data_IF_402151092595
#
_entry.id   IF_402151092595
#
_cell.length_a   1.000
_cell.length_b   1.000
_cell.length_c   1.000
_cell.angle_alpha   90.00
_cell.angle_beta   90.00
_cell.angle_gamma   90.00
#
_symmetry.space_group_name_H-M   'P 1'
#
loop_
_entity.id
_entity.type
_entity.pdbx_description
1 polymer ?
#
# COMPACT_ATOMS: atom_id res chain seq x y z
N UNK A 1 28.67 -34.87 -62.94
CA UNK A 1 27.64 -34.80 -61.92
C UNK A 1 28.45 -34.22 -60.73
N UNK A 2 28.07 -33.01 -60.28
CA UNK A 2 26.84 -32.38 -60.06
C UNK A 2 27.13 -33.27 -58.40
N UNK A 3 26.93 -32.04 -57.45
CA UNK A 3 26.26 -30.68 -56.99
C UNK A 3 27.09 -30.06 -55.62
N UNK A 4 27.50 -28.98 -55.66
CA UNK A 4 27.18 -27.92 -54.76
C UNK A 4 26.23 -28.06 -53.85
N UNK A 5 26.39 -27.94 -52.17
CA UNK A 5 25.92 -27.91 -51.12
C UNK A 5 26.01 -26.56 -50.26
N UNK A 6 26.25 -25.19 -50.31
CA UNK A 6 26.30 -24.39 -49.54
C UNK A 6 25.00 -24.65 -48.90
N UNK A 7 24.94 -24.23 -47.73
CA UNK A 7 23.20 -23.87 -46.68
C UNK A 7 22.78 -24.36 -45.69
N UNK A 8 24.08 -23.78 -44.91
CA UNK A 8 23.49 -24.11 -43.20
C UNK A 8 22.67 -22.89 -42.96
N UNK A 9 21.38 -23.08 -42.87
CA UNK A 9 20.59 -22.47 -41.85
C UNK A 9 20.64 -21.93 -40.85
N UNK A 10 20.97 -21.05 -39.99
CA UNK A 10 20.79 -20.66 -38.86
C UNK A 10 19.23 -20.45 -38.76
N UNK A 11 18.82 -21.37 -38.04
CA UNK A 11 17.34 -20.92 -37.87
C UNK A 11 17.30 -19.90 -36.47
N UNK A 12 17.62 -18.88 -36.34
CA UNK A 12 17.17 -18.11 -35.67
C UNK A 12 15.71 -17.98 -34.94
N UNK A 13 15.77 -18.85 -33.91
CA UNK A 13 14.12 -19.05 -33.39
C UNK A 13 14.10 -17.69 -32.54
N UNK A 14 13.56 -16.91 -33.33
CA UNK A 14 13.04 -15.50 -32.57
C UNK A 14 11.24 -16.13 -31.50
N UNK A 15 11.66 -16.36 -30.44
CA UNK A 15 10.67 -16.14 -29.67
C UNK A 15 10.07 -15.54 -29.37
N UNK A 16 9.08 -15.13 -29.99
CA UNK A 16 8.26 -14.25 -30.15
C UNK A 16 7.28 -14.48 -28.57
N UNK A 17 8.25 -14.36 -27.90
CA UNK A 17 7.22 -14.07 -26.55
C UNK A 17 6.05 -13.21 -26.62
N UNK A 18 4.93 -12.90 -26.32
CA UNK A 18 3.92 -11.66 -26.66
C UNK A 18 4.36 -11.22 -25.05
N UNK A 19 5.11 -9.89 -24.90
CA UNK A 19 5.16 -9.41 -24.15
C UNK A 19 3.61 -9.02 -23.54
N UNK A 20 3.09 -9.57 -22.41
CA UNK A 20 1.46 -9.37 -22.04
C UNK A 20 1.70 -7.87 -21.60
N UNK A 21 0.80 -7.07 -22.68
CA UNK A 21 0.72 -5.53 -22.51
C UNK A 21 -0.14 -5.90 -20.96
N UNK A 22 0.45 -4.99 -19.84
CA UNK A 22 0.02 -4.90 -18.95
C UNK A 22 -1.24 -3.87 -19.01
N UNK A 23 -2.44 -3.95 -17.85
CA UNK A 23 -3.63 -3.44 -18.06
C UNK A 23 -3.37 -2.13 -16.92
N UNK A 24 -3.28 -1.19 -17.10
CA UNK A 24 -3.37 0.13 -16.11
C UNK A 24 -2.77 -0.32 -14.67
N UNK A 25 -4.53 -0.78 -14.48
CA UNK A 25 -4.63 -1.75 -13.61
C UNK A 25 -3.27 -2.38 -12.24
N UNK A 26 -2.89 -3.23 -13.53
CA UNK A 26 -1.99 -4.23 -12.83
C UNK A 26 -0.40 -3.39 -13.02
N UNK A 27 -0.84 -2.26 -13.66
CA UNK A 27 1.09 -1.21 -14.02
C UNK A 27 0.87 -0.73 -12.56
N UNK A 28 -0.13 0.23 -12.25
CA UNK A 28 -0.32 0.34 -10.86
C UNK A 28 0.13 -0.48 -9.17
N UNK A 29 -0.77 -1.48 -9.53
CA UNK A 29 0.25 -2.63 -8.52
C UNK A 29 1.25 -2.85 -8.30
N UNK A 30 1.87 -2.71 -9.84
CA UNK A 30 3.44 -3.37 -9.73
C UNK A 30 4.22 -2.19 -9.19
N UNK A 31 3.68 -1.03 -9.21
CA UNK A 31 4.34 0.57 -9.30
C UNK A 31 4.30 0.65 -7.68
N UNK A 32 3.09 0.24 -7.13
CA UNK A 32 3.05 0.43 -5.69
C UNK A 32 4.23 -0.14 -4.96
N UNK A 33 4.10 -1.42 -5.35
CA UNK A 33 4.82 -2.77 -4.68
C UNK A 33 6.31 -2.13 -5.05
N UNK A 34 6.47 -2.06 -6.11
CA UNK A 34 7.65 -1.21 -6.17
C UNK A 34 8.20 -0.19 -5.09
N UNK A 35 7.15 1.00 -5.33
CA UNK A 35 7.39 2.19 -4.10
C UNK A 35 7.91 1.72 -2.79
N UNK A 36 6.60 0.62 -2.25
CA UNK A 36 6.60 -0.56 -1.02
C UNK A 36 7.95 -0.87 -0.69
N UNK A 37 9.00 -1.54 -1.52
CA UNK A 37 10.23 -2.15 -1.61
C UNK A 37 11.19 -1.15 -1.52
N UNK A 38 11.30 -0.35 -2.20
CA UNK A 38 12.21 0.79 -1.90
C UNK A 38 12.40 1.24 -0.84
N UNK A 39 11.15 1.70 -0.04
CA UNK A 39 11.01 2.68 0.81
C UNK A 39 11.15 1.22 2.16
N UNK A 40 10.48 0.45 2.30
CA UNK A 40 10.76 -0.73 2.91
C UNK A 40 12.15 -0.49 3.40
N UNK A 41 12.96 -0.71 2.36
CA UNK A 41 14.79 -0.68 2.15
C UNK A 41 15.22 0.53 2.87
N UNK A 42 14.71 1.59 2.67
CA UNK A 42 15.12 3.29 3.10
C UNK A 42 14.74 3.13 5.01
N UNK A 43 13.30 2.99 5.39
CA UNK A 43 13.24 2.79 6.08
C UNK A 43 13.91 1.46 7.59
N UNK A 44 14.13 0.37 7.23
CA UNK A 44 15.30 -0.82 7.41
C UNK A 44 16.31 -0.06 7.97
N UNK A 45 17.06 0.82 6.55
CA UNK A 45 18.05 1.54 7.19
C UNK A 45 18.37 2.48 8.09
N UNK A 46 17.22 2.95 8.03
CA UNK A 46 16.89 3.66 9.34
C UNK A 46 16.68 3.47 10.30
N UNK A 47 16.32 1.82 10.65
CA UNK A 47 16.34 0.97 12.12
C UNK A 47 14.69 0.80 12.51
N UNK A 48 14.27 1.26 10.82
CA UNK A 48 12.68 1.49 11.34
C UNK A 48 12.06 0.22 10.22
N UNK A 49 10.61 -0.54 11.04
CA UNK A 49 9.91 -1.46 10.12
C UNK A 49 9.39 -0.68 8.85
N UNK A 50 9.68 -1.44 7.45
CA UNK A 50 8.48 -1.25 6.30
C UNK A 50 7.51 -1.90 6.20
N UNK A 51 7.10 -2.39 5.25
CA UNK A 51 5.83 -3.15 4.81
C UNK A 51 6.64 -4.49 5.28
N UNK A 52 5.65 -5.42 5.97
CA UNK A 52 6.14 -6.65 6.13
C UNK A 52 5.94 -7.49 4.80
N UNK A 53 5.08 -7.26 3.68
CA UNK A 53 5.02 -7.64 2.10
C UNK A 53 6.12 -7.17 1.83
N UNK A 54 7.26 -6.58 1.77
CA UNK A 54 8.02 -6.20 0.97
C UNK A 54 8.87 -7.10 0.41
N UNK A 55 9.30 -7.36 -0.66
CA UNK A 55 10.04 -7.96 -1.09
C UNK A 55 11.81 -6.90 -1.44
N UNK A 56 12.46 -6.54 -0.15
CA UNK A 56 13.65 -6.49 -0.43
C UNK A 56 14.59 -7.08 -1.14
N UNK A 57 14.50 -7.98 -1.80
CA UNK A 57 15.49 -8.84 -2.93
C UNK A 57 14.49 -8.67 -4.23
N UNK A 58 13.49 -8.52 -4.34
CA UNK A 58 13.30 -8.52 -5.42
C UNK A 58 13.10 -6.74 -6.48
N UNK A 59 13.15 -5.74 -5.28
CA UNK A 59 13.53 -4.80 -5.65
C UNK A 59 15.00 -4.41 -6.24
N UNK A 60 15.55 -5.39 -6.16
CA UNK A 60 17.09 -5.59 -6.75
C UNK A 60 17.07 -6.04 -7.71
N UNK A 61 16.24 -6.62 -8.17
CA UNK A 61 15.74 -7.32 -9.78
C UNK A 61 15.26 -6.43 -10.39
N UNK A 62 14.34 -5.39 -10.15
CA UNK A 62 13.44 -4.50 -11.42
C UNK A 62 14.67 -2.78 -11.42
N UNK A 63 15.53 -2.64 -10.48
CA UNK A 63 16.47 -1.36 -10.63
C UNK A 63 17.73 -2.43 -10.36
N UNK A 64 18.78 -2.49 -11.45
CA UNK A 64 19.68 -2.88 -11.46
C UNK A 64 20.34 -2.54 -10.28
N UNK A 65 20.70 -3.70 -9.47
CA UNK A 65 21.32 -3.72 -7.82
C UNK A 65 22.72 -2.75 -7.56
N UNK A 66 23.25 -2.53 -9.38
CA UNK A 66 24.21 -1.56 -9.41
C UNK A 66 24.11 -0.23 -8.57
N UNK A 67 22.84 0.31 -9.07
CA UNK A 67 22.56 1.66 -8.66
C UNK A 67 22.38 2.10 -6.81
N UNK A 68 23.13 3.13 -6.98
CA UNK A 68 22.80 3.27 -5.04
C UNK A 68 20.99 3.73 -4.88
N UNK A 69 20.88 3.33 -3.35
CA UNK A 69 19.56 3.75 -3.13
C UNK A 69 18.73 5.07 -3.06
N UNK A 70 19.60 6.25 -2.94
CA UNK A 70 19.45 7.60 -3.03
C UNK A 70 18.81 8.02 -4.53
N UNK A 71 19.35 6.94 -5.51
CA UNK A 71 19.00 7.21 -7.06
C UNK A 71 17.46 6.01 -7.00
N UNK A 72 17.20 5.35 -6.49
CA UNK A 72 16.21 4.25 -6.13
C UNK A 72 14.93 4.86 -6.17
N UNK A 73 14.96 5.63 -4.63
CA UNK A 73 14.06 6.35 -4.16
C UNK A 73 13.89 7.33 -4.85
N UNK A 74 14.25 8.30 -5.74
CA UNK A 74 14.03 8.98 -6.50
C UNK A 74 13.33 8.55 -7.96
N UNK A 75 13.80 7.96 -8.43
CA UNK A 75 13.13 6.92 -9.47
C UNK A 75 12.19 6.04 -9.40
N UNK A 76 11.85 6.10 -8.30
CA UNK A 76 10.84 4.89 -7.49
C UNK A 76 9.68 5.55 -7.72
N UNK A 77 9.47 6.74 -7.06
CA UNK A 77 8.69 7.82 -6.86
C UNK A 77 8.48 8.14 -8.44
N UNK A 78 9.17 8.89 -8.96
CA UNK A 78 9.01 9.05 -10.42
C UNK A 78 8.10 8.80 -11.40
N UNK A 79 8.51 7.63 -11.40
CA UNK A 79 7.70 6.00 -12.26
C UNK A 79 6.18 6.11 -11.67
N UNK A 80 6.06 5.87 -10.23
CA UNK A 80 4.99 5.98 -9.66
C UNK A 80 4.29 6.89 -9.63
N UNK A 81 4.52 8.31 -9.77
CA UNK A 81 4.11 9.43 -10.14
C UNK A 81 3.17 9.80 -11.50
N UNK A 82 4.11 9.19 -12.40
CA UNK A 82 3.94 8.99 -13.81
C UNK A 82 2.57 8.00 -14.03
N UNK A 83 2.34 7.20 -13.20
CA UNK A 83 1.52 6.18 -13.65
C UNK A 83 0.05 6.64 -12.83
N UNK A 84 0.50 7.43 -11.57
CA UNK A 84 -0.96 8.37 -11.15
C UNK A 84 -1.47 9.84 -11.34
N UNK A 85 -0.41 10.24 -12.69
CA UNK A 85 -1.02 11.20 -13.18
C UNK A 85 -2.10 10.41 -14.39
N UNK A 86 -2.73 9.58 -14.31
CA UNK A 86 -4.08 9.20 -14.88
C UNK A 86 -5.05 8.54 -13.67
N UNK A 87 -4.27 8.49 -12.52
CA UNK A 87 -4.79 8.28 -11.10
C UNK A 87 -5.51 9.67 -9.87
N UNK A 88 -4.58 9.07 -9.15
CA UNK A 88 -4.62 10.43 -8.11
C UNK A 88 -3.95 11.69 -8.78
N UNK A 89 -3.28 11.91 -9.38
CA UNK A 89 -2.46 13.30 -10.12
C UNK A 89 -2.86 13.71 -11.59
N UNK A 90 -4.91 12.63 -11.90
CA UNK A 90 -5.40 13.39 -12.99
C UNK A 90 -5.75 14.95 -13.29
N UNK A 91 -6.23 15.49 -11.83
CA UNK A 91 -6.56 16.99 -12.27
C UNK A 91 -5.63 17.78 -12.87
N UNK A 92 -6.22 18.87 -13.08
CA UNK A 92 -5.54 19.70 -13.66
C UNK A 92 -4.71 20.77 -12.31
N UNK A 93 -5.21 20.52 -11.29
CA UNK A 93 -4.34 21.34 -9.99
C UNK A 93 -3.26 20.43 -9.29
N UNK A 94 -3.00 19.32 -10.11
CA UNK A 94 -1.30 18.68 -9.92
C UNK A 94 -0.53 19.52 -10.43
N UNK A 95 0.56 20.09 -9.57
CA UNK A 95 1.73 20.89 -10.14
C UNK A 95 2.51 19.71 -11.24
N UNK A 96 2.61 20.24 -12.68
CA UNK A 96 3.42 19.53 -13.59
C UNK A 96 4.84 18.64 -13.08
N UNK A 97 5.34 19.61 -11.84
CA UNK A 97 6.82 19.21 -11.50
C UNK A 97 7.13 18.45 -10.13
N UNK A 98 6.09 17.89 -9.94
CA UNK A 98 5.52 17.34 -8.57
C UNK A 98 6.51 16.05 -8.77
N UNK A 99 6.42 15.24 -9.64
CA UNK A 99 7.83 14.36 -9.41
C UNK A 99 9.07 14.68 -9.48
N UNK A 100 9.61 16.14 -10.18
CA UNK A 100 11.06 16.32 -9.94
C UNK A 100 10.72 16.88 -8.56
N UNK A 101 10.33 17.75 -8.09
CA UNK A 101 10.28 18.58 -6.47
C UNK A 101 10.24 17.55 -5.17
N UNK A 102 9.25 17.05 -5.13
CA UNK A 102 9.02 15.35 -4.52
C UNK A 102 10.54 15.24 -4.68
N UNK A 103 10.60 14.00 -5.49
CA UNK A 103 11.76 13.04 -5.83
C UNK A 103 13.16 14.05 -5.42
N UNK A 104 13.41 14.87 -5.50
CA UNK A 104 14.51 15.93 -4.85
C UNK A 104 14.61 15.83 -3.07
N UNK A 105 13.55 16.13 -2.74
CA UNK A 105 12.92 16.44 -1.40
C UNK A 105 12.91 14.75 -0.65
N UNK A 106 12.76 13.55 -1.10
CA UNK A 106 12.95 12.25 -1.15
C UNK A 106 14.44 11.70 -1.06
N UNK A 107 15.24 12.45 -2.31
CA UNK A 107 17.01 11.83 -2.12
C UNK A 107 17.52 12.53 -1.09
N UNK A 108 17.10 13.74 -0.74
CA UNK A 108 17.58 14.49 0.08
C UNK A 108 17.50 13.93 1.47
N UNK A 109 16.09 13.85 1.99
CA UNK A 109 15.77 12.97 3.31
C UNK A 109 16.23 11.58 3.20
N UNK A 110 17.16 11.05 2.28
CA UNK A 110 17.36 9.70 2.34
C UNK A 110 19.12 10.28 2.67
N UNK A 111 19.59 11.06 2.10
CA UNK A 111 21.16 11.59 1.99
C UNK A 111 21.06 12.03 3.51
N UNK A 112 20.57 12.97 4.05
CA UNK A 112 20.54 13.75 5.23
C UNK A 112 19.84 12.77 6.10
N UNK A 113 19.65 10.91 6.30
CA UNK A 113 19.21 10.51 7.11
C UNK A 113 17.48 10.55 8.11
N UNK A 114 17.40 11.31 7.55
CA UNK A 114 15.68 12.62 7.52
C UNK A 114 14.91 11.44 8.24
N UNK A 115 14.88 9.80 7.62
CA UNK A 115 14.06 8.88 8.43
C UNK A 115 14.14 8.36 10.07
N UNK A 116 15.58 8.90 10.40
CA UNK A 116 15.51 9.00 11.69
C UNK A 116 14.78 9.85 12.76
N UNK A 117 14.92 10.70 12.14
CA UNK A 117 14.20 12.34 12.80
C UNK A 117 13.44 13.09 11.72
N UNK A 118 12.44 12.20 11.34
CA UNK A 118 11.91 13.33 10.53
C UNK A 118 11.23 14.76 10.50
N UNK A 119 10.55 14.67 12.12
CA UNK A 119 10.17 16.19 12.99
C UNK A 119 11.34 17.20 12.01
N UNK A 120 12.61 16.65 12.93
CA UNK A 120 13.53 17.91 12.74
C UNK A 120 13.82 18.27 11.19
N UNK A 121 14.15 17.13 10.49
CA UNK A 121 14.08 17.38 8.60
C UNK A 121 13.27 18.88 7.93
N UNK A 122 11.94 18.05 8.06
CA UNK A 122 10.34 18.81 7.83
C UNK A 122 10.86 20.30 7.90
N UNK A 123 11.35 20.65 9.82
CA UNK A 123 11.21 21.93 10.19
C UNK A 123 12.95 22.47 9.35
N UNK A 124 13.50 21.84 8.79
CA UNK A 124 14.84 22.30 8.36
C UNK A 124 14.77 22.46 6.65
N UNK A 125 13.65 22.27 5.99
CA UNK A 125 13.48 22.44 5.12
C UNK A 125 12.89 23.18 4.13
N UNK A 126 13.13 23.78 3.12
CA UNK A 126 12.63 25.44 2.58
C UNK A 126 11.43 25.40 2.53
N UNK A 127 10.46 26.48 2.24
CA UNK A 127 9.02 26.54 2.17
C UNK A 127 8.46 25.68 0.67
N UNK A 128 9.23 26.00 -0.40
CA UNK A 128 9.19 25.09 -1.78
C UNK A 128 9.08 23.75 -1.83
N UNK A 129 10.31 23.48 -0.62
CA UNK A 129 9.92 21.95 -0.82
C UNK A 129 9.10 21.05 0.21
N UNK A 130 8.59 22.12 1.55
CA UNK A 130 7.71 21.69 2.25
C UNK A 130 6.58 21.91 1.20
N UNK A 131 5.98 22.85 0.39
CA UNK A 131 4.91 22.75 -0.32
C UNK A 131 5.31 21.42 -1.83
N UNK A 132 5.91 21.25 -1.98
CA UNK A 132 6.32 19.81 -2.95
C UNK A 132 5.71 18.70 -2.06
N UNK A 133 6.45 18.42 -0.37
CA UNK A 133 5.61 17.66 0.32
C UNK A 133 3.88 17.93 0.26
N UNK A 134 3.69 18.62 0.19
CA UNK A 134 1.86 18.66 1.04
C UNK A 134 1.20 18.68 -0.39
N UNK A 135 1.58 18.96 -1.68
CA UNK A 135 0.98 18.29 -2.67
C UNK A 135 1.48 17.12 -3.12
N UNK A 136 2.39 16.33 -2.62
CA UNK A 136 2.81 14.94 -3.00
C UNK A 136 1.48 14.12 -1.98
N UNK A 137 1.18 14.73 -0.87
CA UNK A 137 0.10 14.08 0.00
C UNK A 137 -1.30 14.63 -0.17
N UNK A 138 -1.44 15.24 -1.29
CA UNK A 138 -2.96 16.33 -1.46
C UNK A 138 -3.60 16.95 -0.06
N UNK A 139 -2.90 17.44 0.86
CA UNK A 139 -3.01 18.03 1.92
C UNK A 139 -3.27 19.30 1.48
N UNK A 140 -4.79 19.48 1.86
CA UNK A 140 -5.50 21.24 2.23
C UNK A 140 -5.10 21.53 2.63
N UNK A 141 -4.53 21.54 4.23
CA UNK A 141 -4.18 22.93 4.70
C UNK A 141 -2.23 22.76 4.45
N UNK A 142 -1.96 24.14 5.07
CA UNK A 142 0.08 24.00 5.41
C UNK A 142 0.39 22.70 6.46
N UNK A 143 1.61 22.26 6.08
CA UNK A 143 1.97 21.27 6.91
C UNK A 143 2.63 22.43 8.24
N UNK A 144 2.32 22.25 9.32
CA UNK A 144 2.91 22.46 10.85
C UNK A 144 3.43 21.42 11.69
N UNK A 145 4.54 21.21 11.26
CA UNK A 145 5.53 20.76 11.70
C UNK A 145 5.47 20.08 13.08
N UNK A 146 5.14 21.14 13.92
CA UNK A 146 5.00 20.65 15.06
C UNK A 146 4.07 19.83 15.93
N UNK A 147 3.02 19.88 14.94
CA UNK A 147 1.78 19.59 15.40
C UNK A 147 1.63 18.11 14.98
N UNK A 148 2.44 17.24 14.04
CA UNK A 148 2.66 16.38 13.50
C UNK A 148 3.11 15.34 14.74
N UNK A 149 2.81 13.98 14.69
CA UNK A 149 3.17 13.01 15.01
C UNK A 149 4.65 12.46 14.57
N UNK A 150 4.99 11.23 15.56
CA UNK A 150 6.55 10.71 14.35
C UNK A 150 5.78 9.94 13.09
N UNK A 151 4.75 9.47 13.32
CA UNK A 151 4.27 8.78 12.25
C UNK A 151 3.66 9.68 11.31
N UNK A 152 3.39 10.87 11.94
CA UNK A 152 2.59 11.87 10.49
C UNK A 152 3.46 11.76 10.00
N UNK A 153 4.55 12.59 10.49
CA UNK A 153 5.94 13.14 10.11
C UNK A 153 6.92 12.54 8.71
N UNK A 154 6.79 10.74 9.24
CA UNK A 154 7.64 10.29 8.47
C UNK A 154 6.87 10.03 7.55
N UNK A 155 5.34 9.38 7.47
CA UNK A 155 4.96 8.98 6.20
C UNK A 155 4.48 10.58 5.28
N UNK A 156 5.01 11.50 5.46
CA UNK A 156 5.27 12.69 4.57
C UNK A 156 6.55 12.79 3.32
N UNK A 157 7.25 12.12 4.20
CA UNK A 157 8.90 11.34 3.70
C UNK A 157 8.53 10.27 2.71
N UNK A 158 7.13 9.73 2.32
CA UNK A 158 7.45 8.35 2.22
C UNK A 158 6.37 8.63 0.37
N UNK A 159 6.46 8.08 0.07
CA UNK A 159 5.19 8.19 -1.19
C UNK A 159 3.82 7.72 -0.62
N UNK A 160 2.62 7.73 -0.92
CA UNK A 160 1.41 7.41 -0.67
C UNK A 160 1.01 5.93 -0.48
N UNK A 161 1.24 5.33 -1.65
CA UNK A 161 1.61 4.29 -1.47
C UNK A 161 2.47 2.95 -0.38
N UNK A 162 3.32 3.87 0.16
CA UNK A 162 4.52 3.16 0.60
C UNK A 162 4.34 3.48 2.48
N UNK A 163 3.28 4.14 2.41
CA UNK A 163 3.08 4.76 3.78
C UNK A 163 2.85 3.72 5.10
N UNK A 164 3.53 3.98 5.91
CA UNK A 164 3.41 2.85 7.30
C UNK A 164 2.43 3.26 8.29
N UNK A 165 1.63 2.47 8.82
CA UNK A 165 1.04 2.53 10.00
C UNK A 165 2.55 1.63 11.50
N UNK A 166 2.89 3.45 11.88
CA UNK A 166 4.37 3.10 12.89
C UNK A 166 3.65 2.63 13.88
N UNK A 167 2.69 3.08 14.72
CA UNK A 167 2.37 2.66 16.06
C UNK A 167 1.41 1.24 15.96
N UNK A 168 1.18 0.87 15.33
CA UNK A 168 0.04 -0.47 14.63
C UNK A 168 -0.94 -0.19 15.22
N UNK A 169 -1.68 0.88 15.05
CA UNK A 169 -3.04 1.33 15.78
C UNK A 169 -4.03 0.66 14.54
N UNK A 170 -3.82 0.32 13.71
CA UNK A 170 -4.57 0.13 11.96
C UNK A 170 -5.25 1.04 11.26
N UNK A 171 -4.61 2.07 11.44
CA UNK A 171 -4.72 3.30 10.72
C UNK A 171 -3.54 3.96 10.47
N UNK A 172 -3.15 4.54 8.78
CA UNK A 172 -2.23 5.48 8.58
C UNK A 172 -2.21 6.87 8.66
N UNK A 173 -1.63 6.80 9.39
CA UNK A 173 -1.24 8.98 9.60
C UNK A 173 -0.37 9.68 8.55
N UNK A 174 -1.02 10.34 7.77
CA UNK A 174 0.11 11.42 7.01
C UNK A 174 -0.17 12.80 7.55
N UNK A 175 0.80 13.13 7.78
CA UNK A 175 0.64 14.54 8.57
C UNK A 175 -0.22 14.41 9.45
N UNK A 176 -1.49 15.19 9.49
CA UNK A 176 -2.45 15.03 11.01
C UNK A 176 -4.11 14.13 10.28
N UNK A 177 -3.92 13.86 8.79
CA UNK A 177 -4.67 13.17 8.68
C UNK A 177 -4.73 11.14 8.52
N UNK A 178 -5.78 10.60 9.52
CA UNK A 178 -6.06 9.31 9.12
C UNK A 178 -6.18 8.54 7.88
N UNK A 179 -5.70 7.40 7.22
CA UNK A 179 -6.29 6.50 6.08
C UNK A 179 -6.21 5.33 6.83
N UNK A 180 -7.75 4.57 5.87
CA UNK A 180 -7.78 3.66 5.89
C UNK A 180 -7.03 2.55 4.99
N UNK A 181 -5.94 0.81 5.20
CA UNK A 181 -5.41 1.05 3.94
C UNK A 181 -5.95 -0.75 4.33
N UNK A 182 -6.19 -1.61 3.53
CA UNK A 182 -5.84 -3.02 3.65
C UNK A 182 -5.18 -3.48 2.21
N UNK A 183 -4.08 -4.20 2.04
CA UNK A 183 -3.46 -4.34 3.07
C UNK A 183 -2.31 -3.67 3.68
N UNK A 184 -2.38 -3.39 5.07
CA UNK A 184 -1.20 -2.01 5.37
C UNK A 184 0.27 -2.69 5.46
N UNK A 185 1.26 -1.70 5.73
CA UNK A 185 2.63 -2.22 6.24
C UNK A 185 2.50 -3.16 7.28
N UNK A 186 1.65 -3.76 8.17
CA UNK A 186 1.54 -4.25 9.26
C UNK A 186 1.23 -5.67 9.30
N UNK A 187 0.37 -5.94 7.94
CA UNK A 187 -0.19 -6.76 7.15
C UNK A 187 0.45 -7.79 6.66
N UNK A 188 0.32 -9.49 7.65
CA UNK A 188 1.23 -10.33 7.75
C UNK A 188 1.47 -10.86 5.82
N UNK A 189 2.50 -11.40 5.58
CA UNK A 189 2.76 -11.56 4.16
C UNK A 189 1.82 -12.50 3.21
N UNK A 190 1.84 -13.42 4.20
CA UNK A 190 0.71 -14.32 3.39
C UNK A 190 -0.41 -13.79 3.83
N UNK A 191 -0.93 -13.00 4.46
CA UNK A 191 -2.20 -12.42 4.43
C UNK A 191 -2.26 -11.64 3.05
N UNK A 192 -1.73 -10.67 2.84
CA UNK A 192 -1.19 -9.53 1.75
C UNK A 192 -1.25 -10.51 0.50
N UNK A 193 -0.57 -11.45 0.43
CA UNK A 193 -0.06 -12.20 -0.71
C UNK A 193 -1.50 -13.29 -1.40
N UNK A 194 -2.37 -13.44 -0.21
CA UNK A 194 -3.69 -13.80 -0.52
C UNK A 194 -4.77 -13.15 -0.66
N UNK A 195 -4.75 -12.24 -0.50
CA UNK A 195 -5.08 -10.59 -0.51
C UNK A 195 -5.46 -10.53 -2.10
N UNK A 196 -4.09 -10.11 -2.55
CA UNK A 196 -3.68 -10.12 -3.79
C UNK A 196 -3.97 -11.05 -4.93
N UNK A 197 -4.31 -11.82 -4.83
CA UNK A 197 -4.53 -13.33 -5.58
C UNK A 197 -6.25 -13.26 -5.23
N UNK A 198 -6.42 -12.95 -4.28
CA UNK A 198 -8.43 -13.21 -4.30
C UNK A 198 -9.02 -11.63 -5.34
N UNK A 199 -8.17 -10.91 -5.29
CA UNK A 199 -8.40 -9.36 -6.03
C UNK A 199 -8.17 -8.85 -7.16
N UNK A 200 -7.23 -10.02 -7.48
CA UNK A 200 -6.76 -9.93 -9.06
C UNK A 200 -8.21 -9.86 -10.34
N UNK A 201 -7.55 -8.84 -11.12
CA UNK A 201 -8.47 -8.74 -11.77
C UNK A 201 -10.13 -8.13 -11.52
N UNK A 202 -9.97 -7.69 -9.95
CA UNK A 202 -11.19 -7.11 -9.81
C UNK A 202 -11.47 -5.51 -9.60
N UNK A 203 -11.92 -5.24 -10.04
CA UNK A 203 -12.57 -3.20 -9.69
C UNK A 203 -11.81 -2.49 -9.06
N UNK A 204 -11.27 -1.39 -9.23
CA UNK A 204 -11.23 -0.65 -8.05
C UNK A 204 -12.07 -0.11 -6.82
N UNK A 205 -13.57 -0.03 -7.11
CA UNK A 205 -14.50 0.24 -6.74
C UNK A 205 -15.05 -0.52 -5.80
N UNK A 206 -14.96 -1.87 -6.15
CA UNK A 206 -15.36 -3.18 -5.75
C UNK A 206 -14.35 -3.39 -4.70
N UNK A 207 -12.92 -3.79 -5.06
CA UNK A 207 -11.82 -3.72 -3.90
C UNK A 207 -11.94 -2.72 -2.52
N UNK A 208 -12.13 -1.54 -3.46
CA UNK A 208 -12.23 -1.16 -1.94
C UNK A 208 -13.41 -1.08 -0.80
N UNK A 209 -14.12 -1.99 -1.51
CA UNK A 209 -15.29 -1.70 -0.58
C UNK A 209 -14.98 -2.92 0.48
N UNK A 210 -14.23 -4.30 -0.23
CA UNK A 210 -13.44 -5.42 0.72
C UNK A 210 -12.64 -4.81 1.69
N UNK A 211 -11.74 -4.07 1.65
CA UNK A 211 -10.63 -3.11 1.67
C UNK A 211 -11.38 -2.68 3.13
N UNK A 212 -12.32 -2.04 3.13
CA UNK A 212 -12.95 -1.16 4.45
C UNK A 212 -14.15 -2.18 5.16
N UNK A 213 -14.42 -3.33 4.70
CA UNK A 213 -14.71 -4.57 5.49
C UNK A 213 -13.46 -5.03 5.95
N UNK A 214 -12.58 -5.37 5.50
CA UNK A 214 -11.28 -5.27 6.33
C UNK A 214 -11.11 -5.03 7.49
N UNK A 215 -11.34 -3.54 6.64
CA UNK A 215 -10.91 -2.75 8.27
C UNK A 215 -12.37 -2.20 9.12
N UNK A 216 -13.21 -2.79 9.22
CA UNK A 216 -14.73 -2.85 10.06
C UNK A 216 -14.09 -3.57 11.41
N UNK A 217 -13.17 -4.44 11.84
CA UNK A 217 -12.84 -4.62 13.00
C UNK A 217 -12.46 -3.66 14.04
N UNK A 218 -11.21 -2.53 13.28
CA UNK A 218 -10.62 -1.56 13.85
C UNK A 218 -11.44 -0.12 14.01
N UNK A 219 -12.50 -0.24 13.12
CA UNK A 219 -13.71 0.70 12.99
C UNK A 219 -14.62 0.65 13.94
N UNK A 220 -15.09 -0.60 14.61
CA UNK A 220 -15.85 -1.03 15.32
C UNK A 220 -15.49 -1.79 16.93
N UNK A 221 -14.23 -1.80 17.27
CA UNK A 221 -13.89 -2.15 18.44
C UNK A 221 -13.58 -1.28 18.96
N UNK A 222 -13.34 -0.29 18.81
CA UNK A 222 -13.37 1.25 19.58
C UNK A 222 -14.44 2.21 20.05
N UNK A 223 -15.60 1.40 19.88
CA UNK A 223 -16.89 2.40 19.99
C UNK A 223 -17.40 1.08 21.11
N UNK A 224 -17.48 2.14 22.37
CA UNK A 224 -17.65 2.31 23.65
C UNK A 224 -19.36 1.81 24.06
N UNK A 225 -20.45 1.27 24.35
CA UNK A 225 -21.46 0.85 24.81
C UNK A 225 -21.52 0.95 26.18
N UNK A 226 -22.54 1.26 26.71
CA UNK A 226 -23.24 1.23 28.18
C UNK A 226 -23.49 -0.20 28.72
N UNK A 227 -23.95 -0.12 30.03
CA UNK A 227 -24.85 -1.56 30.50
C UNK A 227 -26.07 -1.75 29.61
N UNK A 228 -26.14 -1.13 29.04
CA UNK A 228 -28.01 -1.45 28.49
C UNK A 228 -27.85 -1.56 26.59
N UNK A 229 -26.12 -1.27 26.44
CA UNK A 229 -25.94 -1.49 24.88
C UNK A 229 -26.21 -0.39 24.63
N UNK A 230 -26.19 0.75 24.54
CA UNK A 230 -26.85 2.02 24.05
C UNK A 230 -25.18 2.64 23.83
N UNK A 231 -24.91 3.25 22.47
CA UNK A 231 -23.81 4.10 22.48
C UNK A 231 -23.39 5.12 23.33
N UNK A 232 -21.94 4.99 24.24
CA UNK A 232 -21.56 6.26 24.61
C UNK A 232 -20.50 6.90 24.12
N UNK A 233 -19.96 6.31 23.83
CA UNK A 233 -18.56 7.69 23.09
C UNK A 233 -17.43 6.30 22.23
N UNK A 234 -16.84 6.89 21.31
CA UNK A 234 -15.73 6.29 20.95
C UNK A 234 -14.37 6.64 21.45
N UNK A 235 -13.71 5.65 21.49
CA UNK A 235 -12.07 6.28 21.54
C UNK A 235 -11.33 6.63 20.19
N UNK A 236 -10.45 7.43 20.83
CA UNK A 236 -9.79 7.96 19.46
C UNK A 236 -8.22 7.78 18.92
N UNK A 237 -8.10 8.07 17.96
CA UNK A 237 -6.54 7.29 17.75
C UNK A 237 -6.04 7.99 18.60
N UNK A 238 -4.53 7.53 18.92
CA UNK A 238 -3.72 7.65 20.08
C UNK A 238 -4.63 7.67 21.27
N UNK A 239 -5.51 7.34 21.89
CA UNK A 239 -5.79 7.26 23.22
C UNK A 239 -5.65 6.03 23.73
N UNK A 240 -4.79 5.80 24.72
CA UNK A 240 -3.92 5.06 25.79
C UNK A 240 -5.00 3.62 25.57
N UNK A 241 -5.99 3.56 25.56
CA UNK A 241 -6.88 2.61 25.06
C UNK A 241 -7.24 1.82 24.05
N UNK A 242 -7.30 3.03 23.17
CA UNK A 242 -7.36 2.68 21.35
C UNK A 242 -6.85 1.00 20.92
N UNK A 243 -7.44 0.71 20.24
CA UNK A 243 -7.67 -1.11 20.19
C UNK A 243 -7.61 -1.25 18.49
N UNK A 244 -6.36 -1.87 17.99
CA UNK A 244 -6.53 -2.61 17.08
C UNK A 244 -6.64 -4.15 16.98
N UNK A 245 -7.79 -4.78 16.80
CA UNK A 245 -8.14 -5.82 16.96
C UNK A 245 -7.21 -6.72 16.16
N UNK A 246 -6.69 -6.29 14.68
CA UNK A 246 -6.06 -7.03 13.35
C UNK A 246 -4.49 -7.28 14.10
N UNK A 247 -4.21 -6.53 15.23
CA UNK A 247 -2.55 -6.68 15.55
C UNK A 247 -2.72 -7.43 16.79
N UNK A 248 -3.96 -8.42 17.29
CA UNK A 248 -3.61 -9.30 18.03
C UNK A 248 -2.79 -10.59 17.64
N UNK A 249 -2.56 -11.18 18.67
CA UNK A 249 -1.54 -12.66 18.52
C UNK A 249 -2.84 -13.71 18.02
N UNK A 250 -3.89 -13.44 18.47
CA UNK A 250 -4.95 -14.67 18.26
C UNK A 250 -6.11 -14.10 16.91
N UNK A 251 -5.29 -13.08 16.31
CA UNK A 251 -6.26 -12.38 15.19
C UNK A 251 -6.03 -13.59 13.87
N UNK A 252 -7.66 -13.99 13.24
CA UNK A 252 -7.39 -15.21 12.74
C UNK A 252 -8.04 -14.58 11.08
N UNK A 253 -7.50 -14.28 10.32
CA UNK A 253 -7.91 -13.72 8.74
C UNK A 253 -8.91 -15.28 8.36
N UNK A 254 -9.10 -16.42 8.66
CA UNK A 254 -9.86 -17.43 8.24
C UNK A 254 -10.51 -17.13 8.86
N UNK A 255 -11.19 -16.59 10.48
CA UNK A 255 -12.19 -16.78 10.89
C UNK A 255 -13.00 -15.63 10.93
N UNK A 256 -12.14 -14.31 10.22
CA UNK A 256 -12.84 -12.78 9.62
C UNK A 256 -13.94 -13.84 8.37
N UNK A 257 -13.14 -13.82 7.49
CA UNK A 257 -13.78 -14.71 6.18
C UNK A 257 -14.61 -15.49 6.30
N UNK A 258 -14.97 -16.39 7.40
CA UNK A 258 -15.38 -17.06 7.64
C UNK A 258 -16.64 -16.71 8.03
N UNK A 259 -16.61 -15.28 9.36
CA UNK A 259 -17.97 -14.56 9.73
C UNK A 259 -18.55 -14.00 8.56
N UNK A 260 -17.64 -13.50 7.52
CA UNK A 260 -18.54 -13.08 6.57
C UNK A 260 -19.39 -14.19 5.81
N UNK A 261 -18.87 -15.01 5.63
CA UNK A 261 -19.81 -16.17 4.89
C UNK A 261 -21.04 -16.26 5.53
N UNK A 262 -20.81 -16.66 7.02
CA UNK A 262 -21.79 -16.75 8.10
C UNK A 262 -23.04 -15.93 7.91
N UNK A 263 -22.48 -14.55 8.16
CA UNK A 263 -23.53 -13.34 7.66
C UNK A 263 -24.39 -13.28 6.75
N UNK A 264 -23.13 -13.29 5.16
CA UNK A 264 -24.25 -13.34 4.22
C UNK A 264 -24.88 -14.35 3.83
N UNK A 265 -25.25 -15.53 4.23
CA UNK A 265 -25.66 -16.85 4.47
C UNK A 265 -26.92 -16.51 5.22
N UNK A 266 -26.80 -15.86 6.64
CA UNK A 266 -28.17 -15.68 7.79
C UNK A 266 -28.66 -13.99 6.84
N UNK A 267 -28.61 -13.23 6.54
CA UNK A 267 -28.89 -12.23 5.52
C UNK A 267 -29.63 -13.00 4.42
N UNK A 268 -29.15 -14.08 3.44
CA UNK A 268 -29.48 -14.54 1.71
C UNK A 268 -30.85 -13.90 1.70
N UNK A 269 -31.78 -14.29 2.23
CA UNK A 269 -33.07 -13.76 1.89
C UNK A 269 -33.60 -12.32 2.18
N UNK A 270 -32.66 -11.26 2.81
CA UNK A 270 -33.01 -10.10 2.70
C UNK A 270 -31.72 -9.06 2.37
N UNK A 271 -31.09 -10.03 0.83
CA UNK A 271 -30.16 -9.24 0.06
C UNK A 271 -30.37 -9.31 -1.35
N UNK A 272 -30.13 -9.09 -2.20
CA UNK A 272 -29.92 -8.69 -3.49
C UNK A 272 -28.81 -10.40 -4.08
N UNK A 273 -30.02 -11.50 -4.30
CA UNK A 273 -29.27 -12.23 -5.03
C UNK A 273 -28.02 -12.44 -5.58
N UNK A 274 -27.89 -11.26 -6.46
CA UNK A 274 -26.51 -11.28 -7.48
C UNK A 274 -25.41 -11.21 -5.94
N UNK A 275 -25.98 -9.99 -5.56
CA UNK A 275 -24.69 -9.65 -4.48
C UNK A 275 -24.33 -10.74 -3.39
N UNK A 276 -25.52 -10.99 -2.97
CA UNK A 276 -24.95 -12.73 -2.26
C UNK A 276 -24.09 -13.44 -2.78
N UNK A 277 -24.25 -13.99 -3.77
CA UNK A 277 -23.23 -14.48 -4.87
C UNK A 277 -21.56 -14.21 -4.96
N UNK A 278 -21.78 -13.25 -5.40
CA UNK A 278 -20.19 -12.30 -5.35
C UNK A 278 -19.76 -12.18 -4.18
N UNK A 279 -20.51 -12.20 -3.65
CA UNK A 279 -19.44 -11.64 -1.90
C UNK A 279 -19.24 -13.40 -1.39
N UNK A 280 -20.43 -13.89 -1.44
CA UNK A 280 -20.22 -15.36 -0.72
C UNK A 280 -18.71 -15.72 -2.03
N UNK A 281 -18.54 -15.68 -3.34
CA UNK A 281 -17.72 -16.18 -3.77
C UNK A 281 -16.14 -15.46 -3.18
N UNK A 282 -16.27 -13.89 -3.10
CA UNK A 282 -15.15 -13.57 -2.68
C UNK A 282 -14.66 -14.03 -1.52
N UNK A 283 -15.29 -13.98 -0.58
CA UNK A 283 -14.61 -14.01 0.52
C UNK A 283 -14.31 -15.74 1.11
N UNK A 284 -15.21 -16.98 -0.23
CA UNK A 284 -14.52 -17.97 0.13
C UNK A 284 -13.23 -18.56 -1.09
N UNK A 285 -13.06 -17.63 -1.53
CA UNK A 285 -11.83 -17.66 -2.12
C UNK A 285 -10.75 -16.52 -1.56
N UNK A 286 -10.86 -15.87 -1.06
CA UNK A 286 -9.76 -14.79 -0.19
C UNK A 286 -9.75 -16.20 1.25
N UNK A 287 -10.78 -16.95 1.94
CA UNK A 287 -10.31 -17.85 2.47
C UNK A 287 -9.80 -18.94 2.15
N UNK A 288 -10.13 -19.63 0.45
CA UNK A 288 -8.76 -20.25 -0.05
C UNK A 288 -7.47 -19.59 0.39
N UNK A 289 -7.40 -18.81 -0.37
CA UNK A 289 -5.53 -18.09 -0.76
C UNK A 289 -4.94 -17.86 0.85
N UNK A 290 -5.96 -17.62 1.56
CA UNK A 290 -5.27 -17.41 2.99
C UNK A 290 -4.70 -19.01 3.27
N UNK A 291 -5.35 -19.78 3.25
CA UNK A 291 -4.91 -21.66 3.66
C UNK A 291 -3.90 -21.62 2.53
N UNK A 292 -3.94 -21.28 1.74
CA UNK A 292 -2.73 -21.82 0.24
C UNK A 292 -1.64 -20.82 0.59
N UNK A 293 -1.51 -20.16 1.15
CA UNK A 293 -0.15 -18.97 1.39
C UNK A 293 0.23 -19.30 3.43
N UNK A 294 -0.36 -20.17 3.88
CA UNK A 294 -0.20 -20.46 5.52
C UNK A 294 -0.51 -19.74 6.50
N UNK A 295 -1.75 -18.68 6.13
CA UNK A 295 -2.30 -17.74 6.77
C UNK A 295 -3.45 -18.19 7.89
N UNK A 296 -3.35 -19.73 8.41
CA UNK A 296 -4.27 -20.46 8.85
C UNK A 296 -4.09 -21.02 10.14
#
# INVERSE_FOLDING_TARGET
MSRLTIGEKIAVQIRDQPTSVMTLQQTRRAQDKNVQNVFSEVLRNAGRQGYASADITASAEITDTSEPLNIRVQESWNRWYQTEQLGRYASDEAPRDLGENFGNVLKKAYDEGAYVDPKSFLSGISEDELKAVQNAHWLADPIRVDSLTEEGALNLLIPPAAQVDLNKDGLTQSGISYGLRFPDSTTPTEVALAWEQATDGMPIQERMIYELEMKLPVLTSNMVFDADGRFSHARSPGDPDFVNPMNAEDYSFVEVTQNWMDYLDYFKNQMDPDRYTKDMEFWSTFQEKLRDNGAA
#
